data_IF_442319431858
#
_entry.id   IF_442319431858
#
_cell.length_a   1.000
_cell.length_b   1.000
_cell.length_c   1.000
_cell.angle_alpha   90.00
_cell.angle_beta   90.00
_cell.angle_gamma   90.00
#
_symmetry.space_group_name_H-M   'P 1'
#
loop_
_entity.id
_entity.type
_entity.pdbx_description
1 polymer ?
#
# COMPACT_ATOMS: atom_id res chain seq x y z
N UNK A 1 -2.91 14.28 -18.70
CA UNK A 1 -2.79 15.15 -21.02
C UNK A 1 -1.89 14.01 -21.13
N UNK A 2 -2.06 13.46 -22.56
CA UNK A 2 -1.24 12.52 -23.44
C UNK A 2 -0.49 13.77 -23.99
N UNK A 3 1.22 13.34 -24.54
CA UNK A 3 1.95 14.30 -25.07
C UNK A 3 1.50 14.72 -26.44
N UNK A 4 0.08 14.60 -26.58
CA UNK A 4 -0.76 15.27 -27.38
C UNK A 4 -1.73 16.49 -27.31
N UNK A 5 -1.31 16.12 -25.72
CA UNK A 5 -2.18 17.36 -25.55
C UNK A 5 -3.70 16.77 -25.50
N UNK A 6 -4.26 15.46 -25.55
CA UNK A 6 -5.60 15.32 -25.54
C UNK A 6 -5.72 14.80 -24.15
N UNK A 7 -7.13 15.46 -23.92
CA UNK A 7 -7.54 14.46 -22.63
C UNK A 7 -8.89 13.27 -22.92
N UNK A 8 -8.32 12.29 -21.73
CA UNK A 8 -9.26 11.23 -22.06
C UNK A 8 -10.27 10.35 -20.55
N UNK A 9 -11.51 10.53 -21.26
CA UNK A 9 -11.73 9.21 -19.95
C UNK A 9 -11.41 8.49 -19.45
N UNK A 10 -10.37 8.30 -18.37
CA UNK A 10 -9.88 6.89 -18.22
C UNK A 10 -11.36 5.76 -17.79
N UNK A 11 -11.58 4.91 -17.98
CA UNK A 11 -12.42 3.81 -17.98
C UNK A 11 -11.62 2.64 -17.68
N UNK A 12 -10.43 2.71 -17.38
CA UNK A 12 -9.64 1.69 -17.59
C UNK A 12 -8.99 1.62 -15.75
N UNK A 13 -9.15 2.87 -15.42
CA UNK A 13 -8.77 3.02 -13.90
C UNK A 13 -7.42 2.70 -13.05
N UNK A 14 -6.56 2.60 -14.51
CA UNK A 14 -5.20 2.37 -14.12
C UNK A 14 -5.27 1.12 -13.94
N UNK A 15 -5.91 0.00 -14.22
CA UNK A 15 -6.14 -1.15 -13.96
C UNK A 15 -6.68 -1.68 -12.76
N UNK A 16 -7.65 -0.67 -12.53
CA UNK A 16 -8.33 -0.56 -10.61
C UNK A 16 -7.44 -0.17 -9.38
N UNK A 17 -6.56 0.28 -9.94
CA UNK A 17 -5.77 1.55 -9.03
C UNK A 17 -6.27 2.83 -8.85
N UNK A 18 -7.22 3.51 -9.52
CA UNK A 18 -7.26 4.70 -9.43
C UNK A 18 -9.11 4.88 -9.19
N UNK A 19 -9.31 4.88 -7.46
CA UNK A 19 -10.75 4.50 -7.50
C UNK A 19 -11.43 6.16 -8.45
N UNK A 20 -11.35 6.96 -7.55
CA UNK A 20 -12.67 8.25 -7.95
C UNK A 20 -11.47 9.33 -8.94
N UNK A 21 -10.67 9.41 -8.46
CA UNK A 21 -10.09 10.68 -9.11
C UNK A 21 -8.26 10.65 -9.12
N UNK A 22 -7.49 11.08 -10.24
CA UNK A 22 -5.91 10.64 -10.46
C UNK A 22 -5.32 11.49 -9.72
N UNK A 23 -5.73 12.36 -8.59
CA UNK A 23 -4.98 13.57 -7.90
C UNK A 23 -5.62 13.95 -6.75
N UNK A 24 -5.14 13.35 -6.00
CA UNK A 24 -6.01 13.91 -4.19
C UNK A 24 -4.75 14.19 -3.71
N UNK A 25 -5.79 15.45 -3.67
CA UNK A 25 -4.76 17.03 -2.91
C UNK A 25 -3.84 16.57 -1.74
N UNK A 26 -4.35 15.96 -1.02
CA UNK A 26 -4.26 15.72 0.10
C UNK A 26 -2.77 14.64 0.48
N UNK A 27 -3.15 13.48 -0.79
CA UNK A 27 -2.53 12.60 -0.51
C UNK A 27 -0.74 12.97 -1.31
N UNK A 28 -1.31 13.91 -2.40
CA UNK A 28 0.12 14.57 -3.05
C UNK A 28 0.71 15.53 -2.00
N UNK A 29 -0.08 16.28 -0.95
CA UNK A 29 1.06 16.97 0.04
C UNK A 29 1.59 15.83 1.14
N UNK A 30 0.80 15.01 1.76
CA UNK A 30 1.15 13.93 2.41
C UNK A 30 2.74 13.03 1.93
N UNK A 31 2.39 12.66 0.60
CA UNK A 31 4.02 12.22 -0.29
C UNK A 31 4.96 13.31 0.10
N UNK A 32 4.62 14.69 -0.17
CA UNK A 32 5.87 15.33 -0.45
C UNK A 32 6.64 15.91 1.35
N UNK A 33 5.69 15.95 1.92
CA UNK A 33 6.26 16.28 3.45
C UNK A 33 7.06 14.93 3.50
N UNK A 34 6.93 13.79 3.42
CA UNK A 34 7.57 12.42 4.34
C UNK A 34 8.10 12.71 3.54
N UNK A 35 9.12 12.69 2.26
CA UNK A 35 10.05 12.83 1.41
C UNK A 35 10.59 13.78 1.60
N UNK A 36 10.58 14.88 1.98
CA UNK A 36 11.39 15.94 2.61
C UNK A 36 11.87 15.19 3.64
N UNK A 37 11.52 14.07 4.52
CA UNK A 37 12.16 13.74 5.70
C UNK A 37 13.14 12.81 5.18
N UNK A 38 12.29 11.72 5.31
CA UNK A 38 13.28 10.51 4.25
C UNK A 38 12.30 9.50 3.63
N UNK A 39 12.81 8.99 2.44
CA UNK A 39 12.43 7.77 1.57
C UNK A 39 12.18 6.44 2.03
N UNK A 40 13.21 6.28 2.55
CA UNK A 40 12.93 4.44 2.51
C UNK A 40 14.18 4.16 4.23
N UNK A 41 13.91 3.94 5.23
CA UNK A 41 14.39 3.26 6.67
C UNK A 41 15.11 1.82 6.75
N UNK A 42 14.37 1.48 5.61
CA UNK A 42 13.86 -0.46 6.33
C UNK A 42 13.17 -0.77 7.21
N UNK A 43 11.94 -1.33 6.97
CA UNK A 43 11.03 -1.61 8.20
C UNK A 43 11.59 -2.15 8.91
N UNK A 44 12.11 -3.77 8.64
CA UNK A 44 12.69 -4.52 9.40
C UNK A 44 14.18 -4.09 9.85
N UNK A 45 14.67 -3.10 9.84
CA UNK A 45 16.10 -2.57 10.65
C UNK A 45 15.55 -1.50 11.31
N UNK A 46 14.30 -0.47 11.39
CA UNK A 46 14.14 0.80 11.22
C UNK A 46 12.52 0.62 12.05
N UNK A 47 11.91 0.72 12.97
CA UNK A 47 10.39 0.60 12.60
C UNK A 47 10.12 2.08 12.50
N UNK A 48 9.66 2.67 11.57
CA UNK A 48 8.94 4.21 11.35
C UNK A 48 7.68 4.14 12.01
N UNK A 49 7.47 5.27 13.22
CA UNK A 49 6.39 5.62 13.67
C UNK A 49 5.44 5.89 12.50
N UNK A 50 5.54 6.30 11.23
CA UNK A 50 4.31 6.64 10.56
C UNK A 50 3.82 5.71 9.93
N UNK A 51 4.05 4.59 10.29
CA UNK A 51 3.02 3.08 9.43
C UNK A 51 1.98 2.36 10.49
N UNK A 52 2.71 3.10 11.78
CA UNK A 52 1.26 2.14 13.21
C UNK A 52 -0.14 3.29 12.96
N UNK A 53 -0.10 4.10 12.69
CA UNK A 53 -1.38 4.25 12.38
C UNK A 53 -2.24 3.50 11.24
N UNK A 54 -1.44 3.25 9.96
CA UNK A 54 -1.65 2.60 8.83
C UNK A 54 -2.48 1.27 9.10
N UNK A 55 -1.61 0.49 10.41
CA UNK A 55 -1.90 -0.97 11.04
C UNK A 55 -3.06 -1.04 11.51
N UNK A 56 -3.61 0.12 12.26
CA UNK A 56 -4.60 0.27 13.33
C UNK A 56 -6.03 0.30 12.65
N UNK A 57 -5.47 1.61 11.48
CA UNK A 57 -6.87 1.78 10.39
C UNK A 57 -6.67 0.57 9.71
N UNK A 58 -5.85 -0.48 9.61
CA UNK A 58 -6.47 -1.54 8.76
C UNK A 58 -6.56 -2.59 9.31
N UNK A 59 -6.18 -2.75 10.73
CA UNK A 59 -6.84 -3.83 11.72
C UNK A 59 -8.42 -3.76 11.93
N UNK A 60 -8.97 -2.11 12.24
CA UNK A 60 -10.12 -1.68 12.47
C UNK A 60 -11.37 -2.23 11.08
N UNK A 61 -10.39 -1.59 9.93
CA UNK A 61 -11.25 -1.37 8.70
C UNK A 61 -11.53 -3.30 8.54
N UNK A 62 -10.65 -4.13 8.32
CA UNK A 62 -10.67 -4.92 7.89
C UNK A 62 -11.45 -5.93 9.06
N UNK A 63 -11.17 -6.07 10.36
CA UNK A 63 -11.34 -6.42 11.13
C UNK A 63 -11.42 -8.23 11.93
N UNK A 64 -10.09 -8.61 11.67
CA UNK A 64 -9.39 -9.67 11.33
C UNK A 64 -9.86 -10.08 12.85
N UNK A 65 -9.00 -12.02 12.54
CA UNK A 65 -9.93 -12.52 13.94
C UNK A 65 -8.90 -12.15 15.15
N UNK A 66 -8.63 -12.15 16.20
CA UNK A 66 -8.10 -12.36 17.41
C UNK A 66 -6.52 -12.58 17.80
N UNK A 67 -6.34 -13.20 16.34
CA UNK A 67 -4.65 -13.28 16.47
C UNK A 67 -4.16 -13.21 14.66
N UNK A 68 -4.46 -11.67 14.33
CA UNK A 68 -3.54 -11.23 13.12
C UNK A 68 -2.83 -10.58 13.22
N UNK A 69 -1.45 -10.81 12.26
CA UNK A 69 -0.74 -9.43 12.14
C UNK A 69 -0.74 -9.17 10.45
N UNK A 70 -0.43 -7.67 10.70
CA UNK A 70 -0.63 -7.24 9.17
C UNK A 70 0.59 -7.27 8.11
N UNK A 71 1.10 -7.28 7.20
CA UNK A 71 2.37 -7.28 6.33
C UNK A 71 2.33 -6.27 5.44
N UNK A 72 2.84 -5.20 4.88
CA UNK A 72 2.63 -4.24 4.41
C UNK A 72 3.84 -4.89 2.91
N UNK A 73 3.42 -4.84 1.64
CA UNK A 73 4.34 -5.22 0.52
C UNK A 73 3.84 -4.35 -0.78
N UNK A 74 4.79 -3.96 -1.33
CA UNK A 74 4.46 -3.20 -2.52
C UNK A 74 3.86 -3.43 -3.51
N UNK A 75 3.91 -4.79 -4.35
CA UNK A 75 3.37 -5.52 -5.27
C UNK A 75 2.40 -6.26 -5.21
N UNK A 76 1.41 -6.87 -5.76
CA UNK A 76 0.54 -7.49 -5.69
C UNK A 76 0.88 -8.98 -5.99
N UNK A 77 1.94 -9.19 -6.68
CA UNK A 77 2.66 -10.66 -7.03
C UNK A 77 3.35 -10.72 -5.75
N UNK A 78 3.81 -9.90 -5.44
CA UNK A 78 4.88 -10.03 -3.78
C UNK A 78 4.13 -10.11 -3.00
N UNK A 79 2.51 -9.95 -2.63
CA UNK A 79 2.01 -10.43 -1.76
C UNK A 79 1.16 -12.15 -1.96
N UNK A 80 1.15 -12.24 -3.12
CA UNK A 80 1.08 -13.80 -3.26
C UNK A 80 1.83 -14.95 -3.04
N UNK A 81 2.97 -14.28 -3.13
CA UNK A 81 3.97 -15.15 -2.86
C UNK A 81 4.59 -15.50 -1.46
N UNK A 82 3.97 -14.30 -0.90
CA UNK A 82 4.11 -14.56 0.47
C UNK A 82 3.36 -15.29 1.36
N UNK A 83 2.38 -14.47 0.91
CA UNK A 83 0.69 -15.36 1.85
C UNK A 83 0.98 -16.74 0.98
N UNK A 84 1.86 -17.54 -0.06
CA UNK A 84 2.12 -19.21 0.02
C UNK A 84 2.53 -19.23 0.70
N UNK A 85 4.13 -18.64 1.20
CA UNK A 85 5.27 -19.15 1.81
C UNK A 85 4.74 -18.82 3.25
N UNK A 86 3.72 -18.02 3.71
CA UNK A 86 3.01 -17.99 5.11
C UNK A 86 2.52 -19.29 5.26
N UNK A 87 1.75 -19.53 4.40
CA UNK A 87 0.39 -20.54 4.16
C UNK A 87 1.46 -22.09 4.40
N UNK A 88 2.08 -22.34 3.67
CA UNK A 88 2.92 -23.44 3.53
C UNK A 88 3.85 -23.34 4.61
N UNK A 89 4.45 -22.42 5.10
CA UNK A 89 5.03 -22.65 6.68
C UNK A 89 4.10 -22.67 8.08
N UNK A 90 2.49 -22.47 7.95
CA UNK A 90 1.74 -22.76 8.82
C UNK A 90 1.29 -24.55 8.89
N UNK A 91 1.44 -25.07 7.43
CA UNK A 91 1.04 -26.32 7.67
C UNK A 91 2.44 -26.96 7.38
N UNK A 92 3.24 -26.68 7.52
CA UNK A 92 4.80 -27.86 7.63
C UNK A 92 5.22 -28.35 6.41
N UNK A 93 4.95 -27.29 5.37
CA UNK A 93 5.28 -27.98 3.69
C UNK A 93 5.48 -26.96 2.62
#
# INVERSE_FOLDING_TARGET
MGLDGRELIDFARGISIVDEVHLIKQVVEAIIEQAGEYLHTRFNVVTSESCIPLYEELAEMLKPGKKTNIMLISAGAEIIENALKIGKQAIKR
#
